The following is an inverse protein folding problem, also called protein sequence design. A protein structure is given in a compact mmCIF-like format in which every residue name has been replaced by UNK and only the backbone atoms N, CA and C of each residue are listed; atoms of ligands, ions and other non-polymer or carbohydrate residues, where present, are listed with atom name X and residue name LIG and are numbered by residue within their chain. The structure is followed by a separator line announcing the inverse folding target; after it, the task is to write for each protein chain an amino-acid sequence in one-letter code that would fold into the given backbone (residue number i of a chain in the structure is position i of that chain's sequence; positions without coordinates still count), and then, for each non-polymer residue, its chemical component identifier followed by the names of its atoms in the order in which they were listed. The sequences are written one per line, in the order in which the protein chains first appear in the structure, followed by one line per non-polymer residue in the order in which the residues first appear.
data_IF_046613493799
#
_entry.id   IF_046613493799
#
_cell.length_a   1.000
_cell.length_b   1.000
_cell.length_c   1.000
_cell.angle_alpha   90.00
_cell.angle_beta   90.00
_cell.angle_gamma   90.00
#
_symmetry.space_group_name_H-M   'P 1'
#
loop_
_entity.id
_entity.type
_entity.pdbx_description
1 polymer ?
#
# COMPACT_ATOMS: atom_id res chain seq x y z
N UNK A 1 5.19 29.31 15.25
CA UNK A 1 5.38 28.43 14.42
C UNK A 1 3.44 27.70 14.78
N UNK A 2 3.39 28.31 13.42
CA UNK A 2 1.71 27.56 13.53
C UNK A 2 1.87 26.21 13.42
N UNK A 3 1.04 25.50 14.29
CA UNK A 3 0.74 24.05 13.52
C UNK A 3 -0.15 24.17 12.65
N UNK A 4 0.52 23.49 11.61
CA UNK A 4 -0.37 22.80 10.21
C UNK A 4 -1.14 21.88 11.04
N UNK A 5 -2.72 22.32 10.77
CA UNK A 5 -3.73 20.85 11.10
C UNK A 5 -3.17 19.73 10.58
N UNK A 6 -3.12 18.94 10.45
CA UNK A 6 -3.05 17.60 9.44
C UNK A 6 -4.51 17.21 9.07
N UNK A 7 -4.57 17.70 7.86
CA UNK A 7 -6.35 17.70 7.63
C UNK A 7 -6.62 16.10 7.29
N UNK A 8 -6.67 15.44 8.01
CA UNK A 8 -6.84 13.97 8.50
C UNK A 8 -7.24 12.83 9.36
N UNK A 9 -7.84 12.13 9.69
CA UNK A 9 -8.59 11.64 10.92
C UNK A 9 -7.72 10.38 10.66
N UNK A 10 -7.18 10.23 12.68
CA UNK A 10 -5.89 9.34 12.11
C UNK A 10 -6.37 8.55 13.26
N UNK A 11 -7.21 7.00 12.99
CA UNK A 11 -7.67 6.18 14.03
C UNK A 11 -6.49 4.69 13.97
N UNK A 12 -6.22 4.49 14.89
CA UNK A 12 -5.25 2.92 15.55
C UNK A 12 -6.62 2.08 15.81
N UNK A 13 -6.94 0.80 14.89
CA UNK A 13 -7.29 -0.29 14.99
C UNK A 13 -6.94 -1.12 15.95
N UNK A 14 -7.77 -1.93 16.48
CA UNK A 14 -7.33 -2.84 17.79
C UNK A 14 -6.48 -3.66 17.31
N UNK A 15 -6.31 -4.18 16.34
CA UNK A 15 -5.21 -5.35 15.50
C UNK A 15 -3.43 -4.16 15.31
N UNK A 16 -3.61 -3.24 15.75
CA UNK A 16 -2.21 -2.44 15.56
C UNK A 16 -2.12 -1.91 14.00
N UNK A 17 -3.29 -1.78 13.37
CA UNK A 17 -3.23 -1.18 12.25
C UNK A 17 -3.39 0.47 12.46
N UNK A 18 -2.81 1.41 12.00
CA UNK A 18 -2.91 2.83 11.59
C UNK A 18 -3.50 3.14 10.55
N UNK A 19 -5.26 3.87 10.32
CA UNK A 19 -5.87 4.19 9.31
C UNK A 19 -5.49 5.34 9.54
N UNK A 20 -5.22 6.31 7.91
CA UNK A 20 -4.85 8.12 8.05
C UNK A 20 -6.03 7.97 6.87
N UNK A 21 -7.27 8.66 7.20
CA UNK A 21 -8.39 8.57 6.15
C UNK A 21 -8.76 10.64 6.37
N UNK A 22 -8.59 11.17 4.86
CA UNK A 22 -8.52 12.24 4.64
C UNK A 22 -10.00 12.30 3.25
N UNK A 23 -10.96 13.35 3.63
CA UNK A 23 -12.03 13.18 2.34
C UNK A 23 -11.62 14.89 1.81
N UNK A 24 -11.24 14.52 0.46
CA UNK A 24 -11.10 15.65 -0.63
C UNK A 24 -12.50 15.53 -1.50
N UNK A 25 -13.51 16.13 -0.94
CA UNK A 25 -14.76 16.68 -1.48
C UNK A 25 -14.22 16.81 -3.12
N UNK A 26 -13.61 17.30 -3.97
CA UNK A 26 -13.19 17.49 -5.30
C UNK A 26 -13.68 17.03 -6.43
N UNK A 27 -13.26 15.87 -5.77
CA UNK A 27 -13.47 14.60 -7.27
C UNK A 27 -14.04 13.29 -6.87
N UNK A 28 -15.07 12.64 -7.32
CA UNK A 28 -15.49 11.21 -6.76
C UNK A 28 -14.55 10.29 -7.29
N UNK A 29 -13.36 10.42 -7.06
CA UNK A 29 -11.90 9.56 -7.22
C UNK A 29 -11.44 8.85 -5.65
N UNK A 30 -10.90 7.87 -5.23
CA UNK A 30 -10.20 7.19 -4.45
C UNK A 30 -9.17 6.77 -4.60
N UNK A 31 -7.99 6.67 -3.74
CA UNK A 31 -6.53 6.42 -3.48
C UNK A 31 -6.45 5.39 -2.49
N UNK A 32 -6.07 4.22 -2.16
CA UNK A 32 -5.95 3.52 -1.40
C UNK A 32 -4.88 2.90 -1.16
N UNK A 33 -3.81 3.43 -0.11
CA UNK A 33 -2.79 2.33 -0.09
C UNK A 33 -2.48 1.85 1.23
N UNK A 34 -1.35 0.98 1.27
CA UNK A 34 -1.64 0.19 2.39
C UNK A 34 0.47 0.21 2.35
N UNK A 35 0.63 0.36 3.63
CA UNK A 35 2.21 0.94 3.70
C UNK A 35 2.87 0.18 4.76
N UNK A 36 3.63 -0.87 4.36
CA UNK A 36 3.99 -1.44 5.24
C UNK A 36 5.88 -0.61 5.83
N UNK A 37 5.94 -1.04 7.51
CA UNK A 37 7.31 -0.58 7.89
C UNK A 37 8.08 -1.88 7.57
N UNK A 38 9.35 -1.99 6.61
CA UNK A 38 9.61 -2.79 5.79
C UNK A 38 10.85 -2.13 4.98
N UNK A 39 10.92 -2.86 3.55
CA UNK A 39 12.35 -2.31 2.73
C UNK A 39 13.08 -2.79 3.00
N UNK A 40 13.96 -2.30 2.08
CA UNK A 40 15.49 -3.14 1.98
C UNK A 40 16.33 -3.29 3.18
N UNK A 41 16.32 -1.76 3.94
CA UNK A 41 16.59 -1.98 5.17
C UNK A 41 16.51 -3.10 6.29
N UNK A 42 15.16 -3.76 5.78
CA UNK A 42 14.93 -4.74 6.87
C UNK A 42 15.36 -5.77 6.47
N UNK A 43 15.61 -5.99 5.19
CA UNK A 43 16.16 -7.28 4.79
C UNK A 43 17.66 -8.02 5.36
N UNK A 44 17.54 -9.33 5.96
CA UNK A 44 18.37 -10.13 6.41
C UNK A 44 19.28 -9.99 5.14
N UNK A 45 20.78 -10.11 5.67
CA UNK A 45 21.87 -9.88 4.55
C UNK A 45 22.00 -10.98 3.75
N UNK A 46 21.47 -12.23 3.97
CA UNK A 46 21.64 -13.61 2.73
C UNK A 46 20.20 -13.59 1.84
N UNK A 47 19.67 -12.17 2.10
CA UNK A 47 18.28 -11.95 1.28
C UNK A 47 18.14 -10.91 0.62
N UNK A 48 19.06 -10.32 0.57
CA UNK A 48 19.12 -8.73 -0.19
C UNK A 48 18.15 -8.80 -1.40
N UNK A 49 17.44 -8.21 -1.66
CA UNK A 49 16.15 -7.64 -2.92
C UNK A 49 14.83 -8.62 -2.32
N UNK A 50 14.99 -9.13 -1.50
CA UNK A 50 13.23 -9.89 -0.90
C UNK A 50 12.17 -8.94 -0.84
N UNK A 51 12.50 -7.56 -0.11
CA UNK A 51 11.76 -7.14 -0.19
C UNK A 51 10.72 -6.63 -1.65
N UNK A 52 11.48 -6.23 -2.59
CA UNK A 52 11.80 -6.16 -4.21
C UNK A 52 11.14 -7.21 -4.87
N UNK A 53 11.44 -8.21 -4.62
CA UNK A 53 11.29 -9.44 -4.49
C UNK A 53 9.46 -10.02 -4.38
N UNK A 54 9.21 -9.91 -3.21
CA UNK A 54 7.50 -9.58 -2.96
C UNK A 54 6.77 -8.70 -3.16
N UNK A 55 7.23 -7.27 -3.89
CA UNK A 55 6.55 -6.48 -4.03
C UNK A 55 5.66 -6.80 -5.87
N UNK A 56 6.99 -7.58 -6.09
CA UNK A 56 6.23 -8.66 -7.98
C UNK A 56 5.10 -9.54 -7.27
N UNK A 57 5.60 -10.41 -6.38
CA UNK A 57 4.70 -11.79 -6.14
C UNK A 57 3.39 -10.98 -5.54
N UNK A 58 3.18 -10.14 -4.99
CA UNK A 58 1.84 -9.59 -4.58
C UNK A 58 1.03 -9.92 -5.60
N UNK A 59 1.33 -9.38 -6.74
CA UNK A 59 0.62 -9.40 -8.04
C UNK A 59 0.27 -10.94 -9.14
N UNK A 60 0.89 -11.62 -8.12
CA UNK A 60 0.91 -13.37 -8.79
C UNK A 60 -0.37 -14.01 -8.16
N UNK A 61 -1.47 -13.17 -7.88
CA UNK A 61 -2.20 -14.32 -7.34
C UNK A 61 -2.14 -14.55 -5.61
N UNK A 62 -3.46 -15.46 -5.31
CA UNK A 62 -3.71 -15.99 -3.80
C UNK A 62 -4.38 -17.22 -3.79
N UNK A 63 -4.11 -17.81 -2.39
CA UNK A 63 -4.97 -19.05 -2.27
C UNK A 63 -6.60 -18.53 -3.00
N UNK A 64 -7.20 -17.08 -2.97
CA UNK A 64 -8.36 -16.93 -3.18
C UNK A 64 -8.42 -16.05 -4.83
N UNK A 65 -7.97 -15.34 -4.92
CA UNK A 65 -7.45 -14.54 -6.27
C UNK A 65 -6.80 -15.01 -7.36
N UNK A 66 -6.72 -16.02 -8.75
CA UNK A 66 -6.08 -16.67 -9.30
C UNK A 66 -5.03 -15.04 -10.30
N UNK A 67 -3.70 -15.69 -10.62
CA UNK A 67 -2.75 -14.37 -11.20
C UNK A 67 -3.41 -13.66 -12.02
N UNK A 68 -3.65 -12.23 -11.76
CA UNK A 68 -4.25 -10.94 -12.26
C UNK A 68 -5.47 -10.50 -12.34
N UNK A 69 -6.30 -11.43 -11.76
CA UNK A 69 -7.84 -11.22 -11.67
C UNK A 69 -7.76 -9.82 -10.74
N UNK A 70 -6.67 -9.67 -9.55
CA UNK A 70 -6.73 -7.93 -8.99
C UNK A 70 -6.58 -7.25 -9.50
N UNK A 71 -6.12 -6.97 -11.03
CA UNK A 71 -5.48 -6.12 -11.53
C UNK A 71 -6.96 -5.79 -12.52
N UNK A 72 -6.86 -7.30 -13.14
CA UNK A 72 -8.54 -7.19 -13.96
C UNK A 72 -9.78 -6.33 -13.35
N UNK A 73 -10.05 -6.89 -11.90
CA UNK A 73 -11.30 -6.17 -11.15
C UNK A 73 -11.04 -4.44 -11.34
N UNK A 74 -9.79 -4.13 -10.95
CA UNK A 74 -9.31 -2.44 -10.69
C UNK A 74 -9.70 -2.02 -12.48
N UNK A 75 -9.12 -2.60 -13.07
CA UNK A 75 -8.79 -1.88 -14.46
C UNK A 75 -9.72 -1.85 -15.46
N UNK A 76 -10.71 -2.83 -15.46
CA UNK A 76 -12.60 -2.71 -15.78
C UNK A 76 -13.50 -2.31 -15.38
N UNK A 77 -12.72 -1.19 -13.88
CA UNK A 77 -13.61 0.43 -13.76
C UNK A 77 -12.71 1.18 -14.03
N UNK A 78 -11.85 1.05 -14.86
CA UNK A 78 -11.18 2.40 -15.22
C UNK A 78 -9.88 2.80 -14.17
N UNK A 79 -10.02 2.39 -12.95
CA UNK A 79 -8.77 1.56 -11.36
C UNK A 79 -8.01 1.80 -12.26
N UNK A 80 -6.28 1.97 -11.58
CA UNK A 80 -4.95 1.05 -11.78
C UNK A 80 -4.33 1.20 -10.65
N UNK A 81 -3.28 0.12 -10.56
CA UNK A 81 -3.13 -0.64 -9.41
C UNK A 81 -1.40 -0.36 -9.70
N UNK A 82 -0.85 -0.19 -8.35
CA UNK A 82 1.13 -0.06 -8.40
C UNK A 82 1.39 -0.45 -7.08
N UNK A 83 2.43 -0.68 -6.93
CA UNK A 83 3.20 -0.95 -5.55
C UNK A 83 5.00 -0.37 -5.94
N UNK A 84 5.57 -0.39 -4.90
CA UNK A 84 7.16 0.11 -4.94
C UNK A 84 7.74 -0.17 -3.28
N UNK A 85 9.13 -0.31 -3.50
CA UNK A 85 9.58 -0.58 -2.29
C UNK A 85 10.73 0.38 -2.06
N UNK A 86 10.95 0.65 -0.94
CA UNK A 86 12.32 1.19 -0.80
C UNK A 86 13.09 0.96 0.39
N UNK A 87 13.70 1.74 0.62
CA UNK A 87 14.63 1.46 1.73
C UNK A 87 13.94 0.94 2.92
N UNK A 88 13.02 2.08 3.46
CA UNK A 88 12.45 1.76 4.69
C UNK A 88 10.78 1.44 4.78
N UNK A 89 10.22 1.80 3.37
CA UNK A 89 8.92 0.43 3.42
C UNK A 89 9.15 0.22 2.06
N UNK A 90 7.82 -0.74 2.18
CA UNK A 90 7.21 -1.66 0.99
C UNK A 90 5.83 -2.39 1.21
#
# INVERSE_FOLDING_TARGET
MSSVDFPASVIRLENGLTLIHQEIAATPVVVADVWVRAGAVSEPAAWSGMAHFLEHMIFKGTDQLAPGIFDYAIETQGGMTNAATSHDYA
#
